data_IF_266341311771
#
_entry.id   IF_266341311771
#
_cell.length_a   1.000
_cell.length_b   1.000
_cell.length_c   1.000
_cell.angle_alpha   90.00
_cell.angle_beta   90.00
_cell.angle_gamma   90.00
#
_symmetry.space_group_name_H-M   'P 1'
#
loop_
_entity.id
_entity.type
_entity.pdbx_description
1 polymer ?
#
# COMPACT_ATOMS: atom_id res chain seq x y z
N UNK A 1 13.09 -14.30 -11.80
CA UNK A 1 12.11 -14.20 -12.30
C UNK A 1 12.20 -13.66 -13.91
N UNK A 2 12.15 -13.78 -14.90
CA UNK A 2 12.31 -13.36 -16.39
C UNK A 2 11.37 -12.16 -16.65
N UNK A 3 11.18 -10.84 -16.28
CA UNK A 3 10.17 -10.02 -17.31
C UNK A 3 10.27 -10.32 -18.93
N UNK A 4 9.18 -10.78 -19.39
CA UNK A 4 9.18 -10.55 -20.62
C UNK A 4 7.72 -10.17 -20.43
N UNK A 5 7.33 -9.63 -20.70
CA UNK A 5 5.66 -8.39 -21.49
C UNK A 5 6.02 -7.28 -21.20
N UNK A 6 6.65 -6.93 -23.02
CA UNK A 6 6.56 -6.10 -23.88
C UNK A 6 5.44 -5.69 -24.29
N UNK A 7 4.10 -5.21 -23.87
CA UNK A 7 3.22 -4.59 -24.89
C UNK A 7 3.34 -4.48 -26.04
N UNK A 8 2.72 -4.88 -26.88
CA UNK A 8 3.01 -4.16 -28.59
C UNK A 8 1.87 -2.92 -28.19
N UNK A 9 2.05 -1.85 -28.22
CA UNK A 9 0.89 -0.70 -28.23
C UNK A 9 0.28 -0.21 -29.56
N UNK A 10 -0.61 -0.68 -30.11
CA UNK A 10 -1.51 -0.12 -31.39
C UNK A 10 -1.97 1.35 -31.36
N UNK A 11 -1.36 2.10 -31.70
CA UNK A 11 -0.95 3.48 -31.78
C UNK A 11 -1.87 3.92 -33.24
N UNK A 12 -2.99 4.58 -33.57
CA UNK A 12 -3.50 5.11 -34.57
C UNK A 12 -3.64 6.77 -34.56
N UNK A 13 -3.38 7.58 -36.03
CA UNK A 13 -3.41 9.07 -35.82
C UNK A 13 -4.95 8.99 -35.87
N UNK A 14 -5.31 10.00 -35.40
CA UNK A 14 -6.55 10.74 -35.33
C UNK A 14 -6.38 11.77 -36.87
N UNK A 15 -7.78 11.81 -37.51
CA UNK A 15 -7.56 12.60 -39.27
C UNK A 15 -8.61 13.86 -38.81
N UNK A 16 -8.60 14.74 -39.22
CA UNK A 16 -9.28 16.14 -38.87
C UNK A 16 -10.26 15.43 -39.88
N UNK A 17 -11.80 15.53 -39.33
CA UNK A 17 -13.12 15.42 -40.39
C UNK A 17 -12.99 16.67 -40.99
N UNK A 18 -12.55 17.79 -41.84
CA UNK A 18 -12.88 18.65 -42.17
C UNK A 18 -12.18 19.13 -43.57
N UNK A 19 -10.69 18.73 -43.50
CA UNK A 19 -9.33 18.55 -44.24
C UNK A 19 -9.15 17.37 -44.61
N UNK A 20 -9.28 16.36 -43.81
CA UNK A 20 -9.05 14.46 -43.15
C UNK A 20 -7.32 14.46 -44.06
N UNK A 21 -6.59 15.84 -43.30
CA UNK A 21 -5.66 15.68 -43.14
C UNK A 21 -4.64 14.50 -41.29
N UNK A 22 -3.61 14.41 -41.47
CA UNK A 22 -3.55 13.40 -40.22
C UNK A 22 -3.31 15.12 -39.25
N UNK A 23 -3.47 14.86 -37.83
CA UNK A 23 -3.36 15.50 -36.51
C UNK A 23 -2.07 15.35 -36.30
N UNK A 24 -1.87 16.41 -34.67
CA UNK A 24 -0.87 15.97 -34.07
C UNK A 24 -1.26 14.93 -32.76
N UNK A 25 -2.75 14.48 -32.68
CA UNK A 25 -3.68 13.18 -31.91
C UNK A 25 -2.96 11.95 -32.21
N UNK A 26 -2.09 11.62 -31.45
CA UNK A 26 -2.28 10.25 -31.81
C UNK A 26 -3.29 9.36 -30.42
N UNK A 27 -3.99 8.64 -31.05
CA UNK A 27 -4.83 7.85 -30.05
C UNK A 27 -4.16 6.67 -29.57
N UNK A 28 -4.70 5.68 -28.67
CA UNK A 28 -4.57 4.44 -28.71
C UNK A 28 -6.02 3.60 -29.19
N UNK A 29 -5.52 2.53 -29.55
CA UNK A 29 -7.11 1.82 -30.33
C UNK A 29 -8.12 1.62 -29.57
N UNK A 30 -7.78 1.55 -28.13
CA UNK A 30 -8.62 1.57 -26.68
C UNK A 30 -9.26 3.04 -26.26
N UNK A 31 -8.67 4.18 -26.70
CA UNK A 31 -9.37 5.30 -26.21
C UNK A 31 -10.69 5.88 -26.53
N UNK A 32 -11.47 6.22 -25.41
CA UNK A 32 -12.79 6.95 -25.19
C UNK A 32 -12.54 8.67 -25.61
N UNK A 33 -13.07 9.88 -26.26
CA UNK A 33 -13.19 10.72 -26.20
C UNK A 33 -14.45 11.36 -26.39
N UNK A 34 -15.46 12.01 -25.59
CA UNK A 34 -16.56 12.99 -25.72
C UNK A 34 -16.65 13.88 -25.60
N UNK A 35 -17.02 14.55 -26.74
CA UNK A 35 -16.66 16.33 -27.14
C UNK A 35 -15.31 16.52 -26.97
N UNK A 36 -14.70 15.57 -27.34
CA UNK A 36 -13.08 16.29 -27.32
C UNK A 36 -13.14 17.41 -28.51
N UNK A 37 -12.09 18.62 -27.80
CA UNK A 37 -11.95 19.52 -28.77
C UNK A 37 -10.92 19.54 -29.50
N UNK A 38 -10.80 18.95 -31.03
CA UNK A 38 -9.47 18.73 -31.77
C UNK A 38 -9.00 19.56 -32.74
N UNK A 39 -8.42 20.41 -32.47
CA UNK A 39 -7.83 21.22 -33.23
C UNK A 39 -6.75 20.65 -34.09
N UNK A 40 -6.68 21.17 -35.61
CA UNK A 40 -5.97 20.56 -36.91
C UNK A 40 -5.15 21.67 -36.85
N UNK A 41 -4.22 21.51 -37.43
CA UNK A 41 -2.68 22.70 -37.32
C UNK A 41 -2.60 22.70 -39.10
N UNK A 42 -3.62 22.30 -39.85
CA UNK A 42 -3.66 22.12 -41.70
C UNK A 42 -5.19 22.95 -41.88
N UNK A 43 -6.06 23.07 -41.64
CA UNK A 43 -6.75 24.15 -41.93
C UNK A 43 -7.25 25.16 -40.58
N UNK A 44 -6.14 25.11 -39.70
CA UNK A 44 -6.55 25.78 -38.17
C UNK A 44 -8.21 26.30 -37.77
N UNK A 45 -8.97 24.48 -37.91
CA UNK A 45 -9.89 24.42 -37.25
C UNK A 45 -10.30 23.95 -35.78
N UNK A 46 -11.51 24.36 -35.08
CA UNK A 46 -11.27 23.44 -34.30
C UNK A 46 -12.70 22.94 -34.31
N UNK A 47 -12.77 21.59 -33.99
CA UNK A 47 -14.08 20.67 -33.97
C UNK A 47 -13.63 20.07 -32.67
N UNK A 48 -15.64 19.63 -32.55
CA UNK A 48 -15.47 18.40 -31.38
C UNK A 48 -15.75 17.07 -31.83
N UNK A 49 -15.01 16.36 -31.57
CA UNK A 49 -14.87 14.72 -32.03
C UNK A 49 -15.47 13.89 -30.69
N UNK A 50 -16.02 12.75 -31.35
CA UNK A 50 -16.08 11.66 -30.47
C UNK A 50 -15.61 10.76 -30.87
N UNK A 51 -14.56 9.83 -30.50
CA UNK A 51 -13.37 8.90 -30.14
C UNK A 51 -14.41 7.27 -29.83
N UNK A 52 -15.02 6.93 -30.02
CA UNK A 52 -15.36 5.70 -29.70
C UNK A 52 -15.29 4.22 -30.22
N UNK A 53 -14.98 3.38 -29.21
CA UNK A 53 -14.67 1.89 -29.78
C UNK A 53 -15.52 1.86 -29.45
N UNK A 54 -16.82 1.34 -30.56
CA UNK A 54 -17.81 0.11 -29.90
C UNK A 54 -17.05 -0.99 -29.87
N UNK A 55 -16.65 -1.31 -29.12
CA UNK A 55 -16.12 -2.75 -28.05
C UNK A 55 -16.79 -2.62 -26.75
N UNK A 56 -17.57 -2.19 -26.72
CA UNK A 56 -18.34 -2.75 -25.04
C UNK A 56 -17.88 -3.96 -25.33
N UNK A 57 -16.79 -4.40 -24.47
CA UNK A 57 -16.42 -6.00 -23.79
C UNK A 57 -15.02 -5.67 -23.11
N UNK A 58 -15.35 -4.91 -22.40
CA UNK A 58 -14.35 -5.36 -20.73
C UNK A 58 -13.04 -5.08 -21.02
N UNK A 59 -12.71 -3.61 -20.63
CA UNK A 59 -11.40 -3.36 -20.26
C UNK A 59 -10.84 -2.01 -19.70
N UNK A 60 -12.10 -1.90 -18.31
CA UNK A 60 -11.62 -0.57 -17.20
C UNK A 60 -11.42 -1.80 -15.98
N UNK A 61 -10.47 -2.14 -15.90
CA UNK A 61 -10.30 -3.07 -14.69
C UNK A 61 -10.14 -1.51 -13.67
N UNK A 62 -10.93 -0.94 -12.95
CA UNK A 62 -11.02 -0.20 -11.54
C UNK A 62 -10.43 -0.95 -10.55
N UNK A 63 -9.35 -1.17 -9.84
CA UNK A 63 -8.84 -1.59 -8.66
C UNK A 63 -9.79 -0.81 -7.68
N UNK A 64 -10.01 -1.41 -6.48
CA UNK A 64 -10.55 -0.47 -5.40
C UNK A 64 -10.06 -1.37 -4.20
N UNK A 65 -9.02 -0.83 -3.41
CA UNK A 65 -8.60 -1.16 -2.17
C UNK A 65 -9.35 -0.97 -1.19
N UNK A 66 -9.87 -1.65 -0.18
CA UNK A 66 -10.76 -1.51 0.89
C UNK A 66 -10.09 -1.63 1.96
N UNK A 67 -9.81 -0.99 3.28
CA UNK A 67 -8.64 -0.67 3.99
C UNK A 67 -9.82 -0.32 5.45
N UNK A 68 -9.19 -0.92 6.40
CA UNK A 68 -9.95 -0.27 7.82
C UNK A 68 -9.84 -1.28 8.66
N UNK A 69 -10.53 -0.83 10.01
CA UNK A 69 -10.72 -1.97 11.29
C UNK A 69 -11.86 -3.13 11.24
N UNK A 70 -11.54 -3.95 12.04
CA UNK A 70 -12.34 -5.47 11.92
C UNK A 70 -14.08 -5.04 11.59
N UNK A 71 -14.48 -3.62 12.32
CA UNK A 71 -15.97 -3.21 12.03
C UNK A 71 -15.82 -3.60 10.56
N UNK A 72 -15.24 -2.83 9.55
CA UNK A 72 -15.64 -3.20 7.91
C UNK A 72 -15.99 -4.31 7.53
N UNK A 73 -15.25 -4.91 7.91
CA UNK A 73 -15.90 -6.78 7.39
C UNK A 73 -17.43 -6.72 8.32
N UNK A 74 -17.38 -6.03 9.48
CA UNK A 74 -18.78 -6.45 9.64
C UNK A 74 -19.93 -5.97 8.91
N UNK A 75 -19.62 -4.62 8.42
CA UNK A 75 -20.65 -3.80 7.94
C UNK A 75 -20.64 -4.54 5.92
N UNK A 76 -20.03 -4.75 5.73
CA UNK A 76 -20.13 -5.62 4.35
C UNK A 76 -20.50 -6.85 4.55
N UNK A 77 -20.88 -8.10 5.58
CA UNK A 77 -21.66 -8.24 6.00
C UNK A 77 -23.36 -8.36 6.22
N UNK A 78 -23.59 -7.22 5.94
CA UNK A 78 -24.75 -6.62 6.13
C UNK A 78 -25.47 -6.82 4.97
N UNK A 79 -26.64 -7.62 4.98
CA UNK A 79 -27.04 -7.68 3.18
C UNK A 79 -27.17 -7.01 2.27
N UNK A 80 -27.32 -5.45 2.81
CA UNK A 80 -27.74 -4.37 1.67
C UNK A 80 -26.35 -4.61 1.14
N UNK A 81 -25.13 -4.84 1.15
CA UNK A 81 -24.12 -4.96 0.85
C UNK A 81 -23.48 -5.99 0.06
N UNK A 82 -24.31 -7.31 -0.47
CA UNK A 82 -23.79 -8.65 -0.77
C UNK A 82 -23.38 -8.70 -2.01
N UNK A 83 -23.85 -7.36 -3.06
CA UNK A 83 -23.40 -7.45 -4.48
C UNK A 83 -22.59 -6.95 -4.33
N UNK A 84 -21.99 -6.03 -3.41
CA UNK A 84 -20.89 -5.84 -3.42
C UNK A 84 -19.57 -6.56 -2.93
N UNK A 85 -19.89 -7.09 -1.70
CA UNK A 85 -18.97 -8.60 -1.50
C UNK A 85 -18.81 -9.44 -2.15
N UNK A 86 -19.84 -10.14 -3.05
CA UNK A 86 -19.82 -11.22 -3.99
C UNK A 86 -18.71 -10.56 -5.29
N UNK A 87 -17.93 -8.83 -5.52
CA UNK A 87 -17.13 -8.67 -6.40
C UNK A 87 -15.93 -8.61 -5.68
N UNK A 88 -15.69 -8.69 -4.64
CA UNK A 88 -14.41 -8.10 -3.67
C UNK A 88 -13.85 -9.98 -3.87
N UNK A 89 -12.51 -10.19 -4.59
CA UNK A 89 -11.91 -11.38 -5.41
C UNK A 89 -11.10 -11.22 -3.97
N UNK A 90 -10.31 -10.59 -3.37
CA UNK A 90 -9.34 -11.09 -2.23
C UNK A 90 -9.92 -9.92 -0.85
N UNK A 91 -9.80 -10.90 0.30
CA UNK A 91 -10.24 -10.36 1.55
C UNK A 91 -9.19 -10.49 2.34
N UNK A 92 -8.41 -9.82 3.28
CA UNK A 92 -7.09 -10.28 3.68
C UNK A 92 -7.30 -9.94 4.99
N UNK A 93 -7.23 -9.87 6.32
CA UNK A 93 -6.95 -9.86 7.74
C UNK A 93 -5.18 -9.62 7.97
N UNK A 94 -5.16 -8.75 8.69
CA UNK A 94 -4.08 -8.64 8.62
C UNK A 94 -3.93 -8.98 10.40
N UNK A 95 -3.34 -9.70 10.69
CA UNK A 95 -3.56 -10.61 11.90
C UNK A 95 -1.93 -10.15 12.84
N UNK A 96 -1.83 -10.06 14.27
CA UNK A 96 -0.50 -9.63 14.40
C UNK A 96 0.98 -10.62 14.20
N UNK A 97 1.97 -10.13 14.38
CA UNK A 97 3.14 -10.23 13.57
C UNK A 97 3.61 -11.59 14.66
N UNK A 98 4.04 -12.91 13.88
CA UNK A 98 4.70 -13.99 14.61
C UNK A 98 5.81 -13.25 15.43
N UNK A 99 6.59 -13.83 16.40
CA UNK A 99 7.77 -13.81 16.83
C UNK A 99 9.06 -13.49 16.38
N UNK A 100 9.08 -14.55 15.04
CA UNK A 100 10.19 -14.30 13.93
C UNK A 100 10.29 -13.49 13.22
N UNK A 101 8.42 -13.19 13.19
CA UNK A 101 8.43 -11.39 11.78
C UNK A 101 8.71 -10.19 12.91
N UNK A 102 8.74 -10.69 14.36
CA UNK A 102 8.51 -9.81 15.09
C UNK A 102 9.67 -9.06 15.64
N UNK A 103 11.05 -10.29 15.58
CA UNK A 103 12.27 -10.64 15.51
C UNK A 103 12.88 -9.86 14.78
N UNK A 104 12.47 -10.24 13.15
CA UNK A 104 13.07 -9.10 12.33
C UNK A 104 12.37 -7.57 12.08
N UNK A 105 11.45 -7.59 12.68
CA UNK A 105 11.00 -5.97 12.74
C UNK A 105 11.61 -5.63 13.59
N UNK A 106 11.83 -5.41 15.08
CA UNK A 106 12.91 -4.76 15.98
C UNK A 106 13.98 -4.64 14.89
N UNK A 107 14.95 -5.39 14.66
CA UNK A 107 16.02 -5.63 13.88
C UNK A 107 16.16 -4.67 12.49
N UNK A 108 15.28 -4.94 11.73
CA UNK A 108 14.81 -4.09 10.51
C UNK A 108 14.88 -2.32 11.36
N UNK A 109 14.31 -2.02 12.00
CA UNK A 109 13.81 -1.21 12.60
C UNK A 109 15.29 -0.30 12.94
N UNK A 110 16.10 -1.09 13.82
CA UNK A 110 17.55 -0.83 14.51
C UNK A 110 18.60 -0.62 13.41
N UNK A 111 18.60 -1.01 12.08
CA UNK A 111 19.35 -0.96 10.85
C UNK A 111 19.23 0.24 10.60
N UNK A 112 17.30 0.50 10.15
CA UNK A 112 17.10 1.54 9.81
C UNK A 112 17.29 2.68 10.43
N UNK A 113 17.64 2.91 12.22
CA UNK A 113 17.89 3.89 12.61
C UNK A 113 19.81 3.90 12.75
N UNK A 114 20.40 3.25 11.95
CA UNK A 114 22.22 3.60 11.51
C UNK A 114 22.45 2.64 12.55
N UNK A 115 21.68 1.77 13.53
CA UNK A 115 22.90 1.00 14.32
C UNK A 115 23.47 -0.38 13.84
N UNK A 116 24.66 -0.47 13.99
CA UNK A 116 25.22 -1.46 13.62
C UNK A 116 25.98 -2.56 14.62
N UNK A 117 25.68 -2.27 15.99
CA UNK A 117 25.99 -2.52 17.35
C UNK A 117 24.30 -3.41 17.84
N UNK A 118 24.68 -4.37 19.07
CA UNK A 118 23.87 -5.12 19.48
C UNK A 118 22.96 -4.34 20.42
N UNK A 119 21.86 -3.59 20.10
CA UNK A 119 21.19 -3.24 21.09
C UNK A 119 20.37 -3.82 22.41
N UNK A 120 19.51 -4.45 22.30
CA UNK A 120 19.18 -5.74 22.58
C UNK A 120 19.90 -7.15 23.00
N UNK A 121 19.12 -7.86 24.03
CA UNK A 121 19.84 -9.10 24.64
C UNK A 121 18.54 -10.37 23.55
N UNK A 122 18.56 -11.20 22.70
CA UNK A 122 18.15 -11.85 22.65
C UNK A 122 16.64 -12.49 23.50
N UNK A 123 17.19 -12.34 24.82
CA UNK A 123 15.75 -12.41 25.83
C UNK A 123 15.18 -11.26 26.08
N UNK A 124 15.64 -10.33 26.08
CA UNK A 124 15.16 -8.81 26.03
C UNK A 124 14.26 -8.51 25.01
N UNK A 125 14.93 -9.14 23.76
CA UNK A 125 13.75 -9.38 22.53
C UNK A 125 12.20 -10.03 22.62
N UNK A 126 12.94 -11.58 23.19
CA UNK A 126 11.81 -11.96 23.42
C UNK A 126 10.45 -11.87 24.61
N UNK A 127 11.31 -11.06 25.61
CA UNK A 127 10.25 -10.43 26.49
C UNK A 127 9.08 -9.31 25.82
N UNK A 128 9.82 -8.45 25.36
CA UNK A 128 9.24 -7.43 24.15
C UNK A 128 7.72 -8.20 23.27
N UNK A 129 8.56 -8.92 22.79
CA UNK A 129 7.55 -9.51 21.63
C UNK A 129 6.24 -10.44 21.94
N UNK A 130 6.35 -11.36 23.19
CA UNK A 130 5.74 -11.91 24.28
C UNK A 130 4.72 -10.51 25.05
N UNK A 131 5.11 -9.36 25.39
CA UNK A 131 4.24 -8.64 26.03
C UNK A 131 3.77 -8.12 25.04
N UNK A 132 3.85 -8.12 23.52
CA UNK A 132 3.72 -6.87 22.52
C UNK A 132 2.05 -7.54 21.91
N UNK A 133 2.28 -9.13 21.84
CA UNK A 133 1.48 -9.96 21.62
C UNK A 133 1.21 -9.72 19.57
N UNK A 134 2.24 -9.54 19.24
CA UNK A 134 2.54 -9.18 17.71
C UNK A 134 2.03 -8.20 17.62
N UNK A 135 1.70 -7.89 18.16
CA UNK A 135 1.14 -5.82 17.52
C UNK A 135 2.07 -4.22 17.90
N UNK A 136 2.75 -4.58 16.44
CA UNK A 136 3.52 -3.59 15.82
C UNK A 136 3.45 -2.23 16.63
N UNK A 137 2.56 -1.84 16.95
CA UNK A 137 2.42 -0.58 17.68
C UNK A 137 2.47 -0.63 19.15
N UNK A 138 2.57 -1.48 19.71
CA UNK A 138 3.19 -1.99 21.18
C UNK A 138 4.07 -2.08 21.33
N UNK A 139 4.77 -2.97 20.06
CA UNK A 139 6.43 -3.41 20.41
C UNK A 139 7.18 -2.39 20.50
N UNK A 140 6.76 -1.44 19.03
CA UNK A 140 7.46 -0.30 19.31
C UNK A 140 7.02 0.57 20.63
N UNK A 141 6.22 0.87 21.25
CA UNK A 141 6.43 1.30 22.39
C UNK A 141 7.07 0.80 23.77
N UNK A 142 7.25 -0.52 23.67
CA UNK A 142 7.93 -1.29 24.63
C UNK A 142 9.35 -1.13 24.21
N UNK A 143 9.89 -1.21 23.17
CA UNK A 143 10.93 -0.87 22.40
C UNK A 143 11.63 0.45 23.44
N UNK A 144 10.85 2.07 22.76
CA UNK A 144 11.16 2.83 23.10
C UNK A 144 11.58 3.24 24.60
N UNK A 145 10.58 2.34 25.27
CA UNK A 145 10.55 2.72 26.95
C UNK A 145 11.72 1.94 27.40
N UNK A 146 12.11 0.75 27.16
CA UNK A 146 13.07 0.17 27.36
C UNK A 146 14.36 0.63 26.94
N UNK A 147 14.38 1.31 25.56
CA UNK A 147 15.59 2.18 25.57
C UNK A 147 15.88 3.31 26.49
N UNK A 148 14.42 4.38 26.79
CA UNK A 148 14.36 5.15 28.10
C UNK A 148 15.09 4.75 29.28
N UNK A 149 14.48 4.26 29.73
CA UNK A 149 15.27 3.11 30.88
C UNK A 149 16.31 2.57 31.03
N UNK A 150 17.05 2.26 29.74
CA UNK A 150 18.60 1.92 29.57
C UNK A 150 19.65 2.85 29.42
N UNK A 151 18.95 3.92 29.08
CA UNK A 151 20.13 5.24 28.95
C UNK A 151 19.99 5.91 30.31
N UNK A 152 18.75 6.15 31.22
CA UNK A 152 18.92 6.30 32.81
C UNK A 152 19.11 5.59 33.64
N UNK A 153 19.64 3.84 33.35
CA UNK A 153 20.11 3.10 33.99
C UNK A 153 21.97 2.96 33.59
N UNK A 154 22.75 3.54 32.30
CA UNK A 154 23.51 3.88 31.77
C UNK A 154 23.81 2.25 31.08
N UNK A 155 22.99 1.48 30.39
CA UNK A 155 23.24 0.28 29.86
C UNK A 155 23.59 0.64 28.63
N UNK A 156 24.71 -0.22 28.25
CA UNK A 156 25.03 -0.49 27.28
C UNK A 156 24.35 -1.43 25.95
N UNK A 157 23.92 -2.52 26.78
CA UNK A 157 22.59 -3.14 25.84
C UNK A 157 21.46 -3.55 27.24
N UNK A 158 20.21 -3.38 26.39
CA UNK A 158 18.71 -3.51 27.09
C UNK A 158 18.98 -4.87 27.11
N UNK A 159 18.73 -5.12 28.56
CA UNK A 159 18.86 -6.96 28.92
C UNK A 159 17.09 -7.19 29.94
N UNK A 160 16.99 -8.32 29.94
CA UNK A 160 15.26 -8.25 30.11
C UNK A 160 14.85 -7.31 31.37
N UNK A 161 15.45 -7.16 32.37
CA UNK A 161 14.97 -6.44 33.71
C UNK A 161 14.70 -4.52 33.03
N UNK A 162 15.05 -4.30 32.09
CA UNK A 162 15.12 -2.85 31.63
C UNK A 162 13.53 -3.46 30.93
N UNK A 163 13.12 -4.21 30.39
CA UNK A 163 11.98 -4.55 29.16
C UNK A 163 11.36 -4.68 30.01
N UNK A 164 10.87 -5.62 31.58
CA UNK A 164 10.15 -5.81 32.42
C UNK A 164 9.51 -4.41 33.12
N UNK A 165 10.34 -3.65 33.71
CA UNK A 165 10.59 -2.68 34.01
C UNK A 165 9.26 -1.95 33.34
N UNK A 166 9.87 -1.63 31.36
CA UNK A 166 9.30 -0.59 30.83
C UNK A 166 7.97 -1.24 30.40
N UNK A 167 7.34 -2.44 30.63
CA UNK A 167 5.98 -3.36 30.54
C UNK A 167 5.67 -2.73 31.84
N UNK A 168 5.79 -2.52 33.21
CA UNK A 168 5.11 -1.89 34.24
C UNK A 168 4.76 -0.89 34.45
N UNK A 169 5.88 0.04 33.97
CA UNK A 169 5.50 1.44 33.60
C UNK A 169 4.15 1.76 32.56
N UNK A 170 4.34 0.73 31.42
CA UNK A 170 3.12 0.99 30.41
C UNK A 170 1.63 0.14 31.04
N UNK A 171 1.96 -0.77 31.56
CA UNK A 171 0.59 -1.18 32.25
C UNK A 171 -0.30 -0.14 33.55
N UNK A 172 0.79 0.99 33.79
CA UNK A 172 0.35 2.05 35.15
C UNK A 172 -0.80 2.53 34.51
N UNK A 173 -0.48 3.35 33.21
CA UNK A 173 -0.52 4.40 32.23
C UNK A 173 -1.95 4.14 31.08
#
# INVERSE_FOLDING_TARGET
>A
MKFKEVYEIEIQWVYCPICKNKTRIKIRFDTEMKKFPLFCPKCKQETLINVENLHMDSRDRAVILLAGLPSLNNSLRLGIHEPLRQRIVMNYNLDGMTKEEGRAYIHAKLKGAGCTQTVFEDAAIEAVLNAADGTPRIINKLCNASLLIGNSSNLNIINTDAVMQAINDCELG
#
